data_IF_695786433004
#
_entry.id   IF_695786433004
#
_cell.length_a   1.000
_cell.length_b   1.000
_cell.length_c   1.000
_cell.angle_alpha   90.00
_cell.angle_beta   90.00
_cell.angle_gamma   90.00
#
_symmetry.space_group_name_H-M   'P 1'
#
loop_
_entity.id
_entity.type
_entity.pdbx_description
1 polymer ?
#
# COMPACT_ATOMS: atom_id res chain seq x y z
N UNK A 1 10.34 53.78 6.49
CA UNK A 1 10.76 52.33 6.97
C UNK A 1 11.58 52.41 6.69
N UNK A 2 12.53 51.56 7.96
CA UNK A 2 14.21 50.77 8.03
C UNK A 2 13.58 50.00 7.07
N UNK A 3 14.96 49.95 6.44
CA UNK A 3 15.61 48.23 5.11
C UNK A 3 15.99 47.27 6.26
N UNK A 4 16.04 47.34 7.84
CA UNK A 4 16.17 46.46 8.29
C UNK A 4 14.84 45.50 8.78
N UNK A 5 13.59 46.20 8.58
CA UNK A 5 12.27 45.67 9.17
C UNK A 5 11.91 44.75 7.75
N UNK A 6 12.28 45.01 6.53
CA UNK A 6 11.87 44.32 5.20
C UNK A 6 13.11 43.19 5.02
N UNK A 7 13.80 43.35 5.67
CA UNK A 7 14.49 41.46 5.76
C UNK A 7 14.05 40.83 6.51
N UNK A 8 13.80 41.17 7.78
CA UNK A 8 13.17 40.11 8.56
C UNK A 8 12.07 39.67 8.42
N UNK A 9 11.06 40.33 7.55
CA UNK A 9 9.31 40.02 7.34
C UNK A 9 10.33 39.26 6.03
N UNK A 10 10.65 39.10 4.96
CA UNK A 10 11.55 38.01 3.90
C UNK A 10 12.00 36.65 4.64
N UNK A 11 12.75 36.91 5.57
CA UNK A 11 13.42 35.60 6.22
C UNK A 11 12.11 34.54 6.82
N UNK A 12 11.00 35.79 7.54
CA UNK A 12 9.85 34.77 7.92
C UNK A 12 8.98 34.07 6.82
N UNK A 13 9.12 34.81 5.68
CA UNK A 13 8.14 34.14 4.94
C UNK A 13 8.66 32.96 4.31
N UNK A 14 10.06 33.19 4.50
CA UNK A 14 10.85 32.17 3.85
C UNK A 14 10.79 30.93 4.29
N UNK A 15 10.71 31.09 6.25
CA UNK A 15 11.19 29.92 6.29
C UNK A 15 9.35 29.11 6.54
N UNK A 16 8.38 30.25 6.88
CA UNK A 16 6.84 29.45 6.35
C UNK A 16 6.91 28.72 5.31
N UNK A 17 7.22 29.17 3.93
CA UNK A 17 7.24 28.66 2.74
C UNK A 17 7.93 27.09 3.05
N UNK A 18 8.70 26.93 3.45
CA UNK A 18 9.56 26.05 3.78
C UNK A 18 9.16 24.63 4.68
N UNK A 19 8.48 25.23 6.08
CA UNK A 19 7.61 24.20 6.80
C UNK A 19 6.28 24.15 5.77
N UNK A 20 5.60 25.02 5.31
CA UNK A 20 4.45 24.57 4.86
C UNK A 20 5.05 23.05 3.04
N UNK A 21 6.01 23.60 3.09
CA UNK A 21 6.58 22.47 1.90
C UNK A 21 7.02 21.09 2.39
N UNK A 22 7.83 21.21 3.26
CA UNK A 22 7.68 19.86 4.37
C UNK A 22 7.04 18.85 5.16
N UNK A 23 5.77 19.40 5.22
CA UNK A 23 5.04 19.05 5.43
C UNK A 23 3.87 18.46 4.61
N UNK A 24 4.24 18.55 3.40
CA UNK A 24 3.56 18.09 2.26
C UNK A 24 4.47 16.74 1.65
N UNK A 25 5.19 16.42 2.29
CA UNK A 25 6.03 15.09 1.88
C UNK A 25 5.77 13.98 3.07
N UNK A 26 4.55 13.50 2.83
CA UNK A 26 4.27 12.32 3.26
C UNK A 26 2.67 12.29 3.86
N UNK A 27 2.03 13.35 3.04
CA UNK A 27 0.82 12.69 3.06
C UNK A 27 0.45 11.93 2.24
N UNK A 28 0.22 10.37 2.18
CA UNK A 28 -0.40 9.59 1.68
C UNK A 28 -1.17 9.82 1.79
N UNK A 29 -2.39 10.95 0.86
CA UNK A 29 -3.97 11.08 1.22
C UNK A 29 -4.34 9.86 1.37
N UNK A 30 -5.37 9.53 2.64
CA UNK A 30 -6.20 8.29 3.21
C UNK A 30 -6.99 8.85 1.71
N UNK A 31 -7.09 7.74 0.84
CA UNK A 31 -7.59 7.70 -0.11
C UNK A 31 -9.06 7.42 1.00
N UNK A 32 -10.21 8.18 0.82
CA UNK A 32 -11.36 8.23 1.91
C UNK A 32 -12.23 7.34 0.43
N UNK A 33 -12.04 6.04 0.82
CA UNK A 33 -12.39 5.03 0.16
C UNK A 33 -13.66 3.95 1.70
N UNK A 34 -14.70 4.14 1.41
CA UNK A 34 -15.16 2.93 2.26
C UNK A 34 -14.88 1.99 1.52
N UNK A 35 -14.10 1.83 0.87
CA UNK A 35 -13.58 0.74 0.44
C UNK A 35 -12.42 -0.50 0.78
N UNK A 36 -13.01 -1.65 0.89
CA UNK A 36 -11.64 -2.78 1.39
C UNK A 36 -10.65 -2.01 0.48
N UNK A 37 -9.06 -2.43 1.14
CA UNK A 37 -7.93 -2.20 0.27
C UNK A 37 -7.15 -3.75 0.49
N UNK A 38 -6.63 -4.23 -0.73
CA UNK A 38 -5.90 -5.28 -0.65
C UNK A 38 -3.96 -5.43 -0.61
N UNK A 39 -3.62 -5.91 0.09
CA UNK A 39 -2.02 -5.26 0.47
C UNK A 39 -1.28 -6.69 0.07
N UNK A 40 -0.49 -6.81 -1.02
CA UNK A 40 0.15 -8.21 -1.16
C UNK A 40 1.59 -8.00 -1.05
N UNK A 41 2.20 -8.61 -0.69
CA UNK A 41 3.65 -8.83 -0.14
C UNK A 41 4.12 -10.27 -0.62
N UNK A 42 5.12 -9.84 -2.07
CA UNK A 42 5.54 -11.23 -2.53
C UNK A 42 6.64 -10.84 -3.31
N UNK A 43 7.58 -11.94 -4.12
CA UNK A 43 8.62 -12.19 -5.09
C UNK A 43 8.13 -11.21 -5.77
N UNK A 44 7.68 -9.87 -6.43
CA UNK A 44 7.23 -9.82 -7.49
C UNK A 44 7.76 -10.13 -8.87
N UNK A 45 9.03 -10.27 -9.21
CA UNK A 45 10.16 -10.84 -9.88
C UNK A 45 9.43 -11.89 -10.18
N UNK A 46 8.73 -12.73 -10.10
CA UNK A 46 7.79 -14.00 -9.98
C UNK A 46 6.65 -14.14 -10.79
N UNK A 47 6.43 -12.62 -11.23
CA UNK A 47 4.68 -12.22 -11.28
C UNK A 47 4.33 -12.82 -12.62
N UNK A 48 5.18 -12.91 -13.56
CA UNK A 48 5.68 -13.33 -15.36
C UNK A 48 5.47 -14.98 -15.42
N UNK A 49 6.11 -15.81 -14.64
CA UNK A 49 6.33 -16.89 -14.12
C UNK A 49 4.81 -17.60 -14.35
N UNK A 50 4.98 -18.75 -15.64
CA UNK A 50 3.58 -19.63 -16.04
C UNK A 50 3.94 -20.84 -15.44
N UNK A 51 2.69 -21.15 -14.76
CA UNK A 51 1.84 -21.90 -13.44
C UNK A 51 3.07 -22.21 -12.14
N UNK A 52 3.44 -20.96 -11.94
CA UNK A 52 3.89 -20.94 -10.48
C UNK A 52 2.37 -20.15 -9.52
N UNK A 53 2.79 -20.84 -8.49
CA UNK A 53 1.65 -20.16 -7.57
C UNK A 53 1.71 -18.70 -7.18
N UNK A 54 2.51 -18.44 -6.72
CA UNK A 54 3.06 -17.24 -6.59
C UNK A 54 2.27 -16.17 -7.53
N UNK A 55 2.82 -16.36 -8.86
CA UNK A 55 2.41 -15.63 -10.04
C UNK A 55 0.85 -15.39 -10.08
N UNK A 56 -0.11 -16.76 -9.85
CA UNK A 56 -1.07 -16.46 -9.85
C UNK A 56 -1.69 -15.87 -9.13
N UNK A 57 -1.07 -15.68 -7.38
CA UNK A 57 -1.78 -15.16 -6.65
C UNK A 57 -1.28 -13.43 -6.77
N UNK A 58 -0.22 -13.28 -7.78
CA UNK A 58 0.13 -12.01 -7.70
C UNK A 58 -0.79 -11.37 -9.12
N UNK A 59 -1.16 -12.35 -9.82
CA UNK A 59 -2.38 -11.91 -11.33
C UNK A 59 -3.53 -11.56 -10.66
N UNK A 60 -4.18 -12.83 -9.77
CA UNK A 60 -5.21 -12.41 -8.84
C UNK A 60 -5.53 -10.96 -7.75
N UNK A 61 -4.96 -10.88 -7.24
CA UNK A 61 -4.56 -9.55 -6.81
C UNK A 61 -4.84 -8.36 -7.55
N UNK A 62 -3.80 -8.18 -8.52
CA UNK A 62 -4.13 -7.38 -10.03
C UNK A 62 -5.28 -6.98 -10.34
N UNK A 63 -6.13 -8.59 -10.90
CA UNK A 63 -7.27 -8.36 -11.05
C UNK A 63 -8.26 -7.64 -10.42
N UNK A 64 -8.37 -7.77 -9.19
CA UNK A 64 -8.72 -6.78 -7.99
C UNK A 64 -8.57 -5.58 -8.15
N UNK A 65 -7.93 -4.66 -8.58
CA UNK A 65 -7.20 -3.77 -8.92
C UNK A 65 -7.51 -2.95 -10.00
N UNK A 66 -8.14 -3.88 -11.10
CA UNK A 66 -8.63 -3.14 -12.30
C UNK A 66 -9.97 -3.57 -11.78
N UNK A 67 -10.61 -3.16 -11.10
CA UNK A 67 -12.10 -3.45 -10.63
C UNK A 67 -12.47 -2.18 -10.29
N UNK A 68 -11.46 -1.68 -9.43
CA UNK A 68 -11.45 -0.24 -8.48
C UNK A 68 -11.43 -0.17 -7.08
N UNK A 69 -10.77 -1.52 -6.82
CA UNK A 69 -10.30 -1.69 -5.58
C UNK A 69 -9.12 -1.29 -5.06
N UNK A 70 -8.54 -0.73 -4.26
CA UNK A 70 -7.23 -0.32 -3.73
C UNK A 70 -6.35 -1.65 -3.95
N UNK A 71 -5.24 -1.66 -4.43
CA UNK A 71 -4.11 -2.95 -4.37
C UNK A 71 -3.19 -2.22 -3.81
N UNK A 72 -2.04 -2.40 -2.71
CA UNK A 72 -0.82 -1.86 -1.91
C UNK A 72 0.39 -3.15 -2.90
N UNK A 73 1.03 -3.34 -3.75
CA UNK A 73 2.28 -4.51 -3.53
C UNK A 73 3.31 -4.19 -2.92
N UNK A 74 4.26 -4.71 -2.21
CA UNK A 74 5.37 -4.65 -2.03
C UNK A 74 6.54 -5.77 -2.37
N UNK A 75 7.59 -5.37 -2.61
CA UNK A 75 8.13 -6.97 -2.91
C UNK A 75 8.97 -7.58 -1.75
N UNK A 76 9.27 -8.56 -1.97
CA UNK A 76 10.13 -9.26 -0.48
C UNK A 76 11.32 -8.25 0.08
N UNK A 77 11.87 -7.31 -0.97
CA UNK A 77 12.85 -6.58 0.03
C UNK A 77 12.01 -5.31 0.58
N UNK A 78 10.87 -4.85 0.33
CA UNK A 78 10.51 -3.54 0.72
C UNK A 78 10.70 -3.48 2.30
N UNK A 79 10.98 -2.01 2.64
CA UNK A 79 11.21 -1.60 3.85
C UNK A 79 10.54 -0.97 4.00
N UNK A 80 8.92 -1.18 3.90
CA UNK A 80 7.61 -0.46 3.72
C UNK A 80 7.62 -0.89 5.59
N UNK A 81 7.15 -0.14 6.42
CA UNK A 81 6.97 0.09 7.61
C UNK A 81 5.57 -0.82 8.08
N UNK A 82 4.70 -0.76 6.88
CA UNK A 82 3.28 -1.42 6.66
C UNK A 82 3.90 -3.10 6.81
N UNK A 83 4.64 -3.48 6.88
CA UNK A 83 5.30 -4.73 6.59
C UNK A 83 5.57 -5.04 7.78
N UNK A 84 5.88 -4.71 8.37
CA UNK A 84 6.37 -4.54 10.13
C UNK A 84 4.83 -4.47 10.73
N UNK A 85 4.37 -3.58 10.66
CA UNK A 85 2.84 -2.99 10.99
C UNK A 85 1.84 -4.46 11.50
N UNK A 86 1.83 -5.12 9.96
CA UNK A 86 0.92 -6.64 9.89
C UNK A 86 1.76 -7.29 10.21
N UNK A 87 3.23 -7.22 10.16
CA UNK A 87 3.62 -8.58 10.81
C UNK A 87 3.77 -9.83 10.04
N UNK A 88 4.30 -9.25 8.44
CA UNK A 88 4.59 -9.78 7.60
C UNK A 88 5.51 -10.33 7.87
N UNK A 89 5.57 -12.18 7.82
CA UNK A 89 6.59 -13.08 7.93
C UNK A 89 6.94 -13.83 6.77
N UNK A 90 6.36 -14.04 6.19
CA UNK A 90 6.63 -14.85 5.10
C UNK A 90 5.83 -14.12 3.54
N UNK A 91 6.18 -14.65 2.36
CA UNK A 91 5.84 -14.52 1.25
C UNK A 91 5.19 -15.63 0.53
N UNK A 92 4.66 -15.64 0.07
CA UNK A 92 3.55 -14.19 -0.48
C UNK A 92 2.65 -14.20 0.73
N UNK A 93 2.16 -13.27 0.76
CA UNK A 93 0.89 -12.95 1.77
C UNK A 93 0.55 -11.97 1.32
N UNK A 94 -1.15 -12.36 1.68
CA UNK A 94 -1.88 -11.23 0.73
C UNK A 94 -3.10 -10.72 2.29
N UNK A 95 -3.10 -9.44 2.40
CA UNK A 95 -4.31 -9.35 3.32
C UNK A 95 -5.39 -8.29 2.59
N UNK A 96 -6.27 -8.71 2.99
CA UNK A 96 -7.35 -7.78 2.98
C UNK A 96 -7.95 -7.10 4.29
N UNK A 97 -7.77 -5.66 3.93
CA UNK A 97 -7.72 -4.40 5.07
C UNK A 97 -9.38 -3.94 4.52
N UNK A 98 -10.64 -3.72 5.59
CA UNK A 98 -11.31 -2.45 5.88
C UNK A 98 -10.44 -0.90 5.41
N UNK A 99 -11.66 -0.46 5.32
CA UNK A 99 -11.48 1.02 5.11
C UNK A 99 -11.00 2.05 6.21
N UNK A 100 -10.70 1.07 7.57
CA UNK A 100 -9.99 1.91 8.82
C UNK A 100 -8.55 1.28 9.01
N UNK A 101 -8.36 0.06 7.74
CA UNK A 101 -6.59 -0.10 7.91
C UNK A 101 -6.59 -1.68 9.32
N UNK A 102 -7.81 -1.94 9.20
CA UNK A 102 -7.83 -3.07 10.09
C UNK A 102 -7.64 -4.75 9.28
N UNK A 103 -7.29 -5.90 9.46
CA UNK A 103 -7.31 -7.09 8.83
C UNK A 103 -8.54 -8.00 9.12
N UNK A 104 -9.39 -7.87 7.98
CA UNK A 104 -10.47 -8.59 7.46
C UNK A 104 -9.93 -10.11 7.34
N UNK A 105 -9.19 -10.47 6.79
CA UNK A 105 -8.61 -11.71 6.47
C UNK A 105 -6.95 -11.71 6.14
N UNK A 106 -6.48 -12.96 6.02
CA UNK A 106 -5.13 -13.16 5.75
C UNK A 106 -4.78 -14.51 5.23
N UNK A 107 -3.63 -14.13 4.26
CA UNK A 107 -3.92 -15.61 3.19
C UNK A 107 -1.96 -15.83 3.15
N UNK A 108 -1.50 -16.78 3.80
CA UNK A 108 -0.06 -16.96 3.61
C UNK A 108 0.30 -18.02 3.05
N UNK A 109 1.12 -18.52 2.36
CA UNK A 109 2.00 -19.19 1.29
C UNK A 109 1.23 -19.80 -0.13
N UNK A 110 1.57 -20.44 -1.12
CA UNK A 110 1.45 -20.64 -1.96
C UNK A 110 0.72 -22.03 -2.78
N UNK A 111 -0.24 -22.90 -1.80
CA UNK A 111 -0.76 -23.62 -1.88
C UNK A 111 -1.71 -23.46 -2.72
N UNK A 112 -2.45 -24.61 -3.01
CA UNK A 112 -3.64 -24.36 -4.04
C UNK A 112 -4.63 -23.84 -3.02
N UNK A 113 -5.31 -24.28 -1.87
CA UNK A 113 -6.23 -24.06 -1.35
C UNK A 113 -6.25 -22.47 -0.94
N UNK A 114 -4.65 -21.92 -0.66
CA UNK A 114 -4.09 -20.72 -0.20
C UNK A 114 -5.12 -20.08 -1.18
N UNK A 115 -4.75 -20.30 -2.97
CA UNK A 115 -5.03 -19.35 -4.09
C UNK A 115 -6.91 -19.65 -4.74
N UNK A 116 -7.23 -20.81 -3.87
CA UNK A 116 -8.77 -20.68 -4.29
C UNK A 116 -9.52 -19.90 -3.44
N UNK A 117 -8.60 -19.94 -1.99
CA UNK A 117 -9.24 -19.02 -0.83
C UNK A 117 -9.16 -17.53 -1.20
N UNK A 118 -7.80 -16.84 -1.18
CA UNK A 118 -7.85 -15.72 -2.25
C UNK A 118 -9.04 -15.11 -3.49
N UNK A 119 -8.87 -16.33 -4.51
CA UNK A 119 -9.81 -16.01 -5.12
C UNK A 119 -11.05 -15.74 -4.72
N UNK A 120 -11.88 -16.64 -4.07
CA UNK A 120 -12.80 -16.73 -3.35
C UNK A 120 -12.97 -15.24 -2.78
N UNK A 121 -12.62 -14.74 -1.84
CA UNK A 121 -12.29 -13.91 -1.04
C UNK A 121 -12.61 -12.63 -1.97
N UNK A 122 -11.49 -12.43 -2.84
CA UNK A 122 -11.35 -11.06 -3.88
C UNK A 122 -12.39 -10.99 -4.89
N UNK A 123 -12.68 -11.65 -4.96
CA UNK A 123 -14.27 -12.25 -5.84
C UNK A 123 -15.55 -11.83 -5.47
N UNK A 124 -15.65 -11.56 -4.29
CA UNK A 124 -16.52 -11.39 -3.11
C UNK A 124 -16.44 -9.77 -2.82
N UNK A 125 -15.08 -8.64 -2.80
CA UNK A 125 -14.91 -7.71 -2.55
C UNK A 125 -15.79 -6.55 -3.29
N UNK A 126 -16.14 -6.26 -2.66
CA UNK A 126 -17.44 -5.15 -3.95
C UNK A 126 -17.09 -3.45 -3.39
#
# INVERSE_FOLDING_TARGET
MNVKWIGLIAVAVVAVVIVITKTRVGQETPANTDLPRVLLVADLNEADKEGDACAQIIQTVRAVGKRGISVQEFNRDSKSPLISRYRILSIPTVLVLDPKGEVVSRYEGESRQTLASIRSELENLK
#
